data_IF_528823596200
#
_entry.id   IF_528823596200
#
_cell.length_a   1.000
_cell.length_b   1.000
_cell.length_c   1.000
_cell.angle_alpha   90.00
_cell.angle_beta   90.00
_cell.angle_gamma   90.00
#
_symmetry.space_group_name_H-M   'P 1'
#
loop_
_entity.id
_entity.type
_entity.pdbx_description
1 polymer ?
#
# COMPACT_ATOMS: atom_id res chain seq x y z
N UNK A 1 -3.71 -8.46 13.14
CA UNK A 1 -5.29 -8.89 13.14
C UNK A 1 -5.75 -10.08 12.41
N UNK A 2 -6.55 -10.67 13.05
CA UNK A 2 -7.21 -11.87 12.00
C UNK A 2 -8.33 -11.49 11.47
N UNK A 3 -8.61 -11.57 10.74
CA UNK A 3 -9.86 -11.20 9.25
C UNK A 3 -10.72 -12.31 9.91
N UNK A 4 -10.65 -13.36 10.39
CA UNK A 4 -11.76 -14.30 10.44
C UNK A 4 -12.76 -13.85 11.97
N UNK A 5 -12.10 -12.75 12.63
CA UNK A 5 -12.41 -12.01 13.51
C UNK A 5 -13.97 -10.83 13.43
N UNK A 6 -13.46 -10.28 11.86
CA UNK A 6 -14.38 -9.26 11.54
C UNK A 6 -15.43 -9.51 10.28
N UNK A 7 -15.66 -11.43 10.08
CA UNK A 7 -16.31 -12.08 9.53
C UNK A 7 -17.25 -13.02 10.03
N UNK A 8 -18.09 -14.11 9.05
CA UNK A 8 -18.61 -15.54 9.42
C UNK A 8 -18.89 -16.28 8.34
N UNK A 9 -18.98 -17.15 8.38
CA UNK A 9 -19.32 -18.34 7.21
C UNK A 9 -20.32 -17.79 6.84
N UNK A 10 -21.65 -17.30 7.39
CA UNK A 10 -22.62 -16.55 7.18
C UNK A 10 -22.50 -15.29 5.75
N UNK A 11 -21.35 -14.55 6.23
CA UNK A 11 -21.35 -13.20 5.74
C UNK A 11 -20.19 -13.47 4.24
N UNK A 12 -19.99 -15.22 3.74
CA UNK A 12 -19.25 -15.77 2.57
C UNK A 12 -20.42 -16.13 1.93
N UNK A 13 -19.93 -16.17 1.04
CA UNK A 13 -21.16 -16.76 -0.68
C UNK A 13 -19.86 -16.80 -1.39
N UNK A 14 -19.77 -17.83 -2.20
CA UNK A 14 -19.02 -18.62 -3.20
C UNK A 14 -19.50 -18.96 -4.26
N UNK A 15 -19.13 -18.46 -5.39
CA UNK A 15 -19.58 -18.47 -7.05
C UNK A 15 -21.37 -18.21 -7.37
N UNK A 16 -21.28 -17.39 -6.95
CA UNK A 16 -22.56 -16.33 -6.94
C UNK A 16 -22.43 -16.06 -8.52
N UNK A 17 -24.12 -15.90 -8.94
CA UNK A 17 -24.42 -15.73 -10.16
C UNK A 17 -24.87 -14.40 -10.41
N UNK A 18 -24.72 -13.53 -9.53
CA UNK A 18 -24.33 -11.69 -9.08
C UNK A 18 -24.16 -11.47 -10.56
N UNK A 19 -24.37 -10.55 -11.42
CA UNK A 19 -23.94 -10.30 -12.53
C UNK A 19 -23.98 -8.52 -12.92
N UNK A 20 -24.06 -7.70 -11.83
CA UNK A 20 -23.77 -6.50 -11.34
C UNK A 20 -23.22 -5.41 -10.64
N UNK A 21 -22.51 -4.88 -9.97
CA UNK A 21 -22.20 -3.87 -9.26
C UNK A 21 -23.37 -3.57 -8.43
N UNK A 22 -24.19 -2.98 -8.49
CA UNK A 22 -25.35 -2.58 -7.75
C UNK A 22 -25.79 -3.84 -7.38
N UNK A 23 -26.37 -4.74 -7.84
CA UNK A 23 -26.84 -6.38 -7.37
C UNK A 23 -25.86 -6.80 -6.30
N UNK A 24 -24.53 -6.58 -6.67
CA UNK A 24 -23.73 -7.26 -5.52
C UNK A 24 -23.61 -6.69 -4.22
N UNK A 25 -23.36 -5.30 -4.67
CA UNK A 25 -23.19 -4.37 -3.09
C UNK A 25 -24.30 -4.59 -2.28
N UNK A 26 -26.29 -4.25 -2.98
CA UNK A 26 -27.30 -4.60 -2.02
C UNK A 26 -27.09 -6.16 -1.75
N UNK A 27 -26.88 -7.21 -2.65
CA UNK A 27 -26.38 -8.19 -1.95
C UNK A 27 -25.95 -8.76 -0.23
N UNK A 28 -24.33 -7.70 -0.57
CA UNK A 28 -23.50 -7.93 0.10
C UNK A 28 -23.70 -7.00 1.99
N UNK A 29 -24.73 -5.83 1.46
CA UNK A 29 -25.76 -4.80 2.21
C UNK A 29 -26.40 -5.49 3.14
N UNK A 30 -27.53 -6.38 2.75
CA UNK A 30 -28.86 -7.22 3.34
C UNK A 30 -28.05 -8.65 3.95
N UNK A 31 -26.55 -9.21 3.39
CA UNK A 31 -25.64 -10.04 4.41
C UNK A 31 -25.68 -9.40 5.29
N UNK A 32 -24.83 -8.10 5.63
CA UNK A 32 -24.60 -7.29 7.16
C UNK A 32 -25.49 -7.45 7.90
N UNK A 33 -27.07 -6.91 7.50
CA UNK A 33 -27.84 -6.35 8.17
C UNK A 33 -28.77 -7.91 8.70
N UNK A 34 -28.71 -8.77 8.06
CA UNK A 34 -29.22 -10.39 8.91
C UNK A 34 -28.16 -10.55 9.64
N UNK A 35 -26.70 -10.20 9.54
CA UNK A 35 -26.24 -10.80 10.53
C UNK A 35 -26.23 -9.74 12.08
N UNK A 36 -26.98 -8.64 11.61
CA UNK A 36 -27.02 -7.66 13.18
C UNK A 36 -25.75 -6.81 12.78
N UNK A 37 -24.51 -6.54 11.93
CA UNK A 37 -23.34 -5.89 11.97
C UNK A 37 -24.27 -4.24 11.58
N UNK A 38 -25.42 -4.06 10.78
CA UNK A 38 -25.76 -2.64 10.05
C UNK A 38 -26.88 -2.75 10.69
N UNK A 39 -27.48 -1.80 11.28
CA UNK A 39 -29.14 -1.49 11.59
C UNK A 39 -30.25 -0.91 10.53
N UNK A 40 -29.78 -0.38 9.16
CA UNK A 40 -30.47 -0.12 8.90
C UNK A 40 -29.68 -0.37 6.87
N UNK A 41 -30.11 -1.14 6.30
CA UNK A 41 -29.58 -1.59 4.88
C UNK A 41 -29.25 -0.32 3.91
N UNK A 42 -30.59 0.75 4.01
CA UNK A 42 -30.62 1.56 2.46
C UNK A 42 -29.60 2.93 3.30
N UNK A 43 -29.54 2.98 4.33
CA UNK A 43 -29.02 4.31 4.73
C UNK A 43 -27.22 4.06 4.57
N UNK A 44 -26.38 2.30 5.12
CA UNK A 44 -25.42 2.17 4.86
C UNK A 44 -25.17 2.14 3.22
N UNK A 45 -26.06 0.80 2.29
CA UNK A 45 -26.17 1.17 1.00
C UNK A 45 -25.42 2.48 -0.18
N UNK A 46 -26.68 3.53 1.02
CA UNK A 46 -25.78 4.94 -0.01
C UNK A 46 -24.72 5.54 1.03
N UNK A 47 -24.22 4.89 1.74
CA UNK A 47 -22.93 5.83 2.42
C UNK A 47 -22.03 4.79 1.45
N UNK A 48 -22.00 3.50 1.66
CA UNK A 48 -21.34 2.41 0.11
C UNK A 48 -20.80 3.34 -1.41
N UNK A 49 -22.54 3.69 -2.16
CA UNK A 49 -22.61 4.80 -3.07
C UNK A 49 -21.52 5.50 -3.18
N UNK A 50 -21.78 6.57 -2.05
CA UNK A 50 -21.43 7.82 -1.80
C UNK A 50 -19.54 7.52 -2.01
N UNK A 51 -18.87 6.76 -0.84
CA UNK A 51 -17.86 6.38 -1.15
C UNK A 51 -17.13 5.77 -2.47
N UNK A 52 -18.13 5.19 -2.83
CA UNK A 52 -17.86 4.52 -4.31
C UNK A 52 -17.64 5.69 -5.59
N UNK A 53 -18.14 6.80 -5.22
CA UNK A 53 -18.30 7.60 -6.19
C UNK A 53 -17.24 9.39 -6.34
N UNK A 54 -16.37 8.51 -5.34
CA UNK A 54 -14.95 9.58 -5.03
C UNK A 54 -13.79 8.92 -5.29
N UNK A 55 -14.09 7.60 -5.81
CA UNK A 55 -12.44 6.75 -5.98
C UNK A 55 -13.09 5.24 -6.56
N UNK A 56 -12.93 4.51 -7.63
CA UNK A 56 -13.15 3.34 -7.88
C UNK A 56 -12.46 2.52 -6.79
N UNK A 57 -13.25 1.21 -6.33
CA UNK A 57 -12.75 0.36 -5.32
C UNK A 57 -11.99 -0.72 -5.95
N UNK A 58 -12.70 -0.94 -7.24
CA UNK A 58 -11.96 -1.71 -8.03
C UNK A 58 -10.43 -1.45 -7.69
N UNK A 59 -10.00 -2.80 -7.63
CA UNK A 59 -8.33 -2.63 -7.51
C UNK A 59 -7.09 -3.59 -9.13
N UNK A 60 -6.79 -4.53 -8.31
CA UNK A 60 -6.57 -5.53 -9.17
C UNK A 60 -6.97 -6.97 -9.37
N UNK A 61 -6.00 -7.25 -10.10
CA UNK A 61 -6.15 -9.52 -10.05
C UNK A 61 -8.12 -9.62 -9.89
N UNK A 62 -9.16 -8.88 -10.21
CA UNK A 62 -10.56 -9.30 -10.36
C UNK A 62 -10.94 -8.74 -9.02
N UNK A 63 -10.38 -8.15 -7.54
CA UNK A 63 -10.57 -7.67 -6.41
C UNK A 63 -11.42 -6.60 -6.46
N UNK A 64 -12.38 -5.94 -5.64
CA UNK A 64 -13.01 -5.04 -5.18
C UNK A 64 -13.19 -4.99 -3.86
N UNK A 65 -13.17 -3.72 -3.34
CA UNK A 65 -13.15 -3.67 -2.17
C UNK A 65 -13.59 -2.61 -1.76
N UNK A 66 -15.17 -2.53 -1.76
CA UNK A 66 -16.53 -1.31 -1.87
C UNK A 66 -16.41 -1.36 -0.05
N UNK A 67 -16.46 0.34 0.37
CA UNK A 67 -16.48 0.15 2.13
C UNK A 67 -17.33 1.40 1.86
N UNK A 68 -18.03 1.04 3.21
CA UNK A 68 -18.96 2.78 3.75
C UNK A 68 -18.63 2.50 5.73
N UNK A 69 -18.60 3.78 5.91
CA UNK A 69 -18.15 4.45 7.14
C UNK A 69 -19.88 5.12 7.42
N UNK A 70 -20.58 5.04 8.30
CA UNK A 70 -21.75 5.15 8.46
C UNK A 70 -22.08 4.76 9.85
N UNK A 71 -22.96 5.39 10.73
CA UNK A 71 -23.63 5.56 11.83
C UNK A 71 -24.50 4.33 12.32
N UNK A 72 -25.31 3.70 11.26
CA UNK A 72 -25.84 2.51 11.11
C UNK A 72 -25.01 1.50 11.30
N UNK A 73 -23.77 1.24 11.23
CA UNK A 73 -22.82 0.14 11.46
C UNK A 73 -22.44 0.37 13.28
N UNK A 74 -22.84 -0.83 13.83
CA UNK A 74 -23.11 -1.67 15.22
C UNK A 74 -21.34 -1.93 15.24
N UNK A 75 -20.58 -2.69 14.43
CA UNK A 75 -19.06 -3.05 14.46
C UNK A 75 -18.25 -3.07 13.47
N UNK A 76 -17.30 -2.65 13.14
CA UNK A 76 -16.79 -3.54 12.35
C UNK A 76 -16.43 -4.49 11.69
N UNK A 77 -16.76 -4.77 9.84
CA UNK A 77 -17.20 -6.16 9.77
C UNK A 77 -16.73 -6.07 8.39
N UNK A 78 -16.95 -7.24 7.66
CA UNK A 78 -16.71 -7.40 6.25
C UNK A 78 -17.95 -8.60 5.82
N UNK A 79 -18.36 -8.72 4.37
CA UNK A 79 -19.29 -9.29 3.48
C UNK A 79 -18.43 -10.02 2.33
N UNK A 80 -18.24 -11.05 2.22
CA UNK A 80 -17.45 -11.57 0.84
C UNK A 80 -18.72 -12.25 -0.33
N UNK A 81 -19.07 -11.77 -1.37
CA UNK A 81 -18.68 -13.01 -2.19
C UNK A 81 -17.64 -13.18 -3.76
N UNK A 82 -17.91 -14.34 -4.01
CA UNK A 82 -16.92 -14.26 -5.58
C UNK A 82 -18.30 -14.47 -6.68
N UNK A 83 -17.68 -14.60 -7.44
CA UNK A 83 -18.79 -14.62 -8.91
C UNK A 83 -18.04 -15.64 -9.39
N UNK A 84 -18.99 -16.56 -10.23
CA UNK A 84 -18.55 -17.23 -11.16
C UNK A 84 -18.44 -16.85 -12.74
N UNK A 85 -18.65 -15.99 -12.77
CA UNK A 85 -18.31 -14.54 -14.12
C UNK A 85 -18.04 -13.52 -13.68
N UNK A 86 -16.99 -12.88 -13.99
CA UNK A 86 -16.59 -11.64 -13.96
C UNK A 86 -17.28 -10.37 -13.99
N UNK A 87 -17.61 -9.45 -13.35
CA UNK A 87 -18.52 -8.29 -14.00
C UNK A 87 -17.35 -7.40 -14.63
N UNK A 88 -18.81 -6.28 -15.52
CA UNK A 88 -18.11 -5.15 -16.44
C UNK A 88 -18.16 -4.12 -16.06
N UNK A 89 -19.32 -4.02 -15.15
CA UNK A 89 -19.54 -2.51 -15.08
C UNK A 89 -18.94 -2.12 -13.50
N UNK A 90 -17.81 -2.75 -12.93
CA UNK A 90 -16.98 -2.07 -11.99
C UNK A 90 -15.77 -1.17 -11.94
N UNK A 91 -15.99 -0.33 -11.94
CA UNK A 91 -14.79 0.84 -11.97
C UNK A 91 -13.72 0.46 -11.12
N UNK A 92 -12.55 0.38 -11.92
CA UNK A 92 -10.96 -0.02 -11.23
C UNK A 92 -10.08 1.14 -11.78
N UNK A 93 -9.27 0.91 -10.39
CA UNK A 93 -7.87 1.87 -10.30
C UNK A 93 -7.35 1.25 -11.34
N UNK A 94 -6.75 0.12 -11.93
CA UNK A 94 -6.42 -0.26 -13.17
C UNK A 94 -7.49 -0.90 -14.39
N UNK A 95 -7.09 -0.04 -15.55
CA UNK A 95 -7.67 -0.45 -16.81
C UNK A 95 -8.04 -2.32 -17.21
N UNK A 96 -8.52 -2.01 -17.26
CA UNK A 96 -9.16 -3.96 -17.54
C UNK A 96 -9.76 -4.95 -16.63
N UNK A 97 -9.62 -4.59 -15.65
CA UNK A 97 -9.84 -5.39 -13.73
C UNK A 97 -11.33 -5.54 -14.23
N UNK A 98 -11.28 -7.49 -14.23
CA UNK A 98 -12.76 -8.11 -14.55
C UNK A 98 -12.67 -8.22 -12.99
N UNK A 99 -13.89 -7.67 -12.12
CA UNK A 99 -14.05 -7.82 -10.66
C UNK A 99 -15.04 -9.34 -10.64
N UNK A 100 -14.32 -9.93 -10.01
CA UNK A 100 -14.55 -11.38 -9.35
C UNK A 100 -14.48 -12.01 -7.89
N UNK A 101 -13.82 -11.06 -7.33
CA UNK A 101 -13.81 -11.22 -5.97
C UNK A 101 -14.08 -9.84 -5.15
N UNK A 102 -15.15 -9.44 -4.16
CA UNK A 102 -15.49 -8.36 -4.00
C UNK A 102 -15.46 -8.70 -2.30
N UNK A 103 -15.19 -7.55 -1.36
CA UNK A 103 -14.79 -7.62 -0.24
C UNK A 103 -15.72 -6.27 0.47
N UNK A 104 -16.74 -6.54 1.12
CA UNK A 104 -17.69 -5.17 1.13
C UNK A 104 -17.47 -5.21 2.94
N UNK A 105 -16.53 -3.69 2.91
CA UNK A 105 -16.04 -3.18 4.49
C UNK A 105 -17.59 -2.37 5.38
N UNK A 106 -18.08 -2.72 6.03
CA UNK A 106 -18.64 -2.37 7.12
C UNK A 106 -17.66 -1.54 8.33
N UNK A 107 -17.76 -0.11 8.44
CA UNK A 107 -16.95 0.36 9.12
C UNK A 107 -17.64 1.26 10.34
N UNK A 108 -18.23 1.72 11.60
CA UNK A 108 -18.41 2.07 12.41
C UNK A 108 -18.10 3.58 12.48
N UNK A 109 -18.90 4.92 11.80
CA UNK A 109 -18.82 6.09 12.34
C UNK A 109 -17.60 6.64 13.69
N UNK A 110 -17.93 6.09 14.64
CA UNK A 110 -17.67 7.01 15.81
C UNK A 110 -15.74 5.91 16.10
N UNK A 111 -15.65 5.19 14.88
CA UNK A 111 -14.45 4.50 15.42
C UNK A 111 -12.74 5.78 15.05
N UNK A 112 -12.43 6.29 16.46
CA UNK A 112 -11.64 7.26 16.58
C UNK A 112 -10.40 6.65 16.30
N UNK A 113 -9.67 5.53 16.43
CA UNK A 113 -8.58 4.84 16.50
C UNK A 113 -7.93 4.03 15.68
N UNK A 114 -7.68 4.61 14.23
CA UNK A 114 -6.89 3.48 13.39
C UNK A 114 -7.84 2.17 12.60
N UNK A 115 -8.20 1.51 13.33
CA UNK A 115 -8.94 0.12 13.75
C UNK A 115 -9.56 0.09 11.92
N UNK A 116 -10.21 0.88 11.38
CA UNK A 116 -10.61 1.19 9.73
C UNK A 116 -9.19 0.84 9.11
N UNK A 117 -8.45 1.87 9.24
CA UNK A 117 -6.99 2.05 8.49
C UNK A 117 -6.46 0.87 8.73
N UNK A 118 -6.15 -0.04 10.06
CA UNK A 118 -5.36 -1.00 10.24
C UNK A 118 -6.28 -2.38 9.84
N UNK A 119 -7.30 -2.25 9.72
CA UNK A 119 -7.97 -3.36 8.87
C UNK A 119 -8.29 -3.27 7.15
N UNK A 120 -8.10 -2.05 6.39
CA UNK A 120 -8.13 -1.83 5.37
C UNK A 120 -6.61 -2.16 5.07
N UNK A 121 -5.82 -2.02 5.68
CA UNK A 121 -4.09 -1.91 5.31
C UNK A 121 -3.83 -3.39 6.12
N UNK A 122 -4.14 -4.34 6.52
CA UNK A 122 -4.09 -5.32 6.39
C UNK A 122 -4.50 -6.55 5.41
N UNK A 123 -5.77 -5.96 5.05
CA UNK A 123 -6.46 -6.71 4.08
C UNK A 123 -6.33 -6.42 2.68
N UNK A 124 -5.66 -5.33 2.42
CA UNK A 124 -5.23 -5.00 1.19
C UNK A 124 -2.94 -5.51 1.18
N UNK A 125 -2.03 -5.97 2.39
CA UNK A 125 -1.34 -6.62 2.41
C UNK A 125 -1.59 -7.95 1.98
N UNK A 126 -2.44 -8.56 2.68
CA UNK A 126 -2.96 -9.84 2.42
C UNK A 126 -3.42 -10.49 1.32
N UNK A 127 -3.86 -9.09 0.42
CA UNK A 127 -4.77 -9.25 -0.75
C UNK A 127 -3.88 -8.60 -2.02
N UNK A 128 -2.88 -8.49 -1.35
CA UNK A 128 -2.00 -8.28 -2.74
C UNK A 128 -0.60 -9.53 -2.39
N UNK A 129 -0.80 -10.41 -1.83
CA UNK A 129 -0.16 -11.61 -1.95
C UNK A 129 -0.97 -12.72 -2.67
N UNK A 130 -0.15 -12.81 -3.83
CA UNK A 130 -0.41 -13.35 -5.03
C UNK A 130 -1.00 -14.85 -4.36
N UNK A 131 -0.30 -15.76 -3.33
CA UNK A 131 -0.10 -17.05 -2.89
C UNK A 131 -1.23 -17.10 -2.32
N UNK A 132 -1.45 -16.01 -1.51
CA UNK A 132 -2.38 -15.78 -0.30
C UNK A 132 -3.79 -15.86 -1.08
N UNK A 133 -3.85 -15.04 -1.88
CA UNK A 133 -5.07 -15.02 -3.10
C UNK A 133 -5.71 -16.47 -3.48
N UNK A 134 -4.66 -16.53 -4.05
CA UNK A 134 -4.57 -17.81 -4.78
C UNK A 134 -5.44 -19.12 -4.06
N UNK A 135 -4.81 -19.15 -2.96
CA UNK A 135 -5.34 -20.31 -2.20
C UNK A 135 -6.53 -20.33 -1.63
N UNK A 136 -6.90 -18.50 -0.96
CA UNK A 136 -8.19 -18.17 -0.78
C UNK A 136 -9.38 -18.90 -1.98
N UNK A 137 -9.08 -18.02 -3.01
CA UNK A 137 -9.91 -18.14 -4.35
C UNK A 137 -10.19 -19.19 -5.07
N UNK A 138 -9.21 -20.35 -4.30
CA UNK A 138 -9.11 -21.81 -4.37
C UNK A 138 -10.18 -22.66 -3.93
N UNK A 139 -10.53 -22.20 -2.39
CA UNK A 139 -11.48 -22.30 -1.79
C UNK A 139 -12.82 -22.93 -2.35
N UNK A 140 -13.13 -24.25 -2.13
CA UNK A 140 -14.22 -25.05 -2.76
C UNK A 140 -15.51 -25.13 -2.07
N UNK A 141 -15.39 -24.28 -0.26
CA UNK A 141 -16.47 -24.71 0.37
C UNK A 141 -16.02 -22.98 1.35
N UNK A 142 -17.15 -22.65 2.03
CA UNK A 142 -17.71 -21.30 2.70
C UNK A 142 -16.65 -21.75 4.06
N UNK A 143 -16.37 -22.88 3.98
CA UNK A 143 -15.29 -22.91 6.04
C UNK A 143 -14.20 -23.13 5.15
N UNK A 144 -13.76 -23.59 4.53
CA UNK A 144 -12.47 -23.68 3.78
C UNK A 144 -12.16 -22.09 3.77
N UNK A 145 -12.71 -21.62 2.94
CA UNK A 145 -12.54 -19.98 2.65
C UNK A 145 -12.47 -18.99 3.94
N UNK A 146 -13.24 -19.16 4.71
CA UNK A 146 -13.32 -18.65 6.37
C UNK A 146 -11.55 -19.09 6.85
N UNK A 147 -11.74 -20.34 7.14
CA UNK A 147 -10.05 -20.60 7.81
C UNK A 147 -9.25 -20.32 7.08
N UNK A 148 -8.98 -20.03 5.90
CA UNK A 148 -7.75 -19.65 4.67
C UNK A 148 -8.17 -18.32 4.68
N UNK A 149 -8.63 -17.55 5.51
CA UNK A 149 -8.66 -15.98 5.89
C UNK A 149 -7.58 -15.46 6.59
N UNK A 150 -7.46 -16.30 7.88
CA UNK A 150 -6.34 -16.29 8.68
C UNK A 150 -4.87 -17.00 8.95
N UNK A 151 -5.10 -17.84 7.71
CA UNK A 151 -4.14 -18.72 7.43
C UNK A 151 -2.87 -18.04 6.15
N UNK A 152 -2.52 -17.19 6.62
CA UNK A 152 -1.08 -16.20 6.14
C UNK A 152 -0.34 -17.26 5.26
N UNK A 153 0.14 -16.98 4.29
CA UNK A 153 1.20 -17.50 3.69
C UNK A 153 2.49 -17.58 5.52
N UNK A 154 2.08 -18.96 5.73
CA UNK A 154 3.04 -19.47 6.66
C UNK A 154 4.18 -18.55 6.22
N UNK A 155 5.65 -18.12 7.02
CA UNK A 155 6.25 -17.81 6.55
C UNK A 155 7.36 -18.99 6.30
N UNK A 156 6.65 -20.25 6.84
CA UNK A 156 7.66 -21.71 5.88
C UNK A 156 7.09 -22.40 5.31
N UNK A 157 6.81 -21.45 4.21
CA UNK A 157 6.01 -21.91 2.92
C UNK A 157 6.82 -20.98 1.73
N UNK A 158 7.41 -19.78 2.19
CA UNK A 158 8.38 -19.12 1.66
C UNK A 158 9.89 -20.04 1.60
N UNK A 159 10.32 -21.01 0.25
CA UNK A 159 10.87 -21.60 -0.05
C UNK A 159 11.95 -20.85 0.52
N UNK A 160 12.47 -20.92 1.51
CA UNK A 160 14.05 -21.00 1.90
C UNK A 160 14.90 -21.47 0.84
N UNK A 161 15.30 -20.19 0.39
CA UNK A 161 16.68 -20.14 -1.07
C UNK A 161 18.07 -19.62 0.28
N UNK A 162 19.18 -20.60 -0.24
CA UNK A 162 19.65 -20.63 -0.01
C UNK A 162 20.72 -18.78 -0.01
N UNK A 163 20.14 -18.00 -0.94
CA UNK A 163 20.48 -16.72 -1.14
C UNK A 163 19.31 -15.83 -0.90
N UNK A 164 20.00 -14.82 0.06
CA UNK A 164 18.88 -13.85 0.08
C UNK A 164 19.58 -12.19 -0.27
N UNK A 165 18.87 -11.51 -0.66
CA UNK A 165 19.21 -10.07 -0.64
C UNK A 165 17.87 -8.80 -0.11
N UNK A 166 18.44 -8.07 0.33
CA UNK A 166 17.56 -7.44 0.84
C UNK A 166 17.47 -5.73 0.20
N UNK A 167 16.23 -5.24 0.07
CA UNK A 167 15.89 -3.63 -0.58
C UNK A 167 15.19 -3.35 -0.29
N UNK A 168 15.62 -2.15 -0.27
CA UNK A 168 14.66 -0.55 0.00
C UNK A 168 14.11 -0.29 -0.96
N UNK A 169 12.47 0.28 -0.49
CA UNK A 169 11.94 0.84 -1.65
C UNK A 169 11.31 2.36 -1.16
N UNK A 170 11.12 3.41 -1.75
CA UNK A 170 10.97 4.71 -1.08
C UNK A 170 10.70 5.97 -2.46
N UNK A 171 9.58 6.36 -2.14
CA UNK A 171 8.92 7.81 -3.19
C UNK A 171 8.76 8.57 -2.14
N UNK A 172 8.44 9.96 -2.74
CA UNK A 172 8.38 11.35 -1.68
C UNK A 172 6.81 11.08 -1.40
N UNK A 173 5.94 10.36 -1.92
CA UNK A 173 4.38 10.40 -1.75
C UNK A 173 4.54 8.86 -0.47
N UNK A 174 5.42 8.02 -0.63
CA UNK A 174 5.07 6.68 0.05
C UNK A 174 4.17 5.78 -0.18
N UNK A 175 3.47 5.52 -1.22
CA UNK A 175 2.37 4.80 -1.24
C UNK A 175 2.52 4.44 -2.28
N UNK A 176 1.90 4.16 -3.80
CA UNK A 176 1.46 3.55 -4.85
C UNK A 176 2.68 2.57 -4.98
N UNK A 177 4.15 3.71 -5.65
CA UNK A 177 5.18 2.84 -6.24
C UNK A 177 6.21 2.23 -4.92
N UNK A 178 6.28 2.57 -3.56
CA UNK A 178 6.92 1.99 -3.19
C UNK A 178 6.35 0.58 -2.64
N UNK A 179 5.03 0.24 -2.75
CA UNK A 179 4.49 -1.05 -2.26
C UNK A 179 4.76 -1.78 -3.60
N UNK A 180 4.00 -1.54 -4.94
CA UNK A 180 4.27 -2.11 -6.20
C UNK A 180 5.87 -2.33 -6.70
N UNK A 181 6.86 -1.40 -6.07
CA UNK A 181 7.94 -1.66 -6.79
C UNK A 181 8.64 -3.14 -5.49
N UNK A 182 7.96 -3.33 -4.01
CA UNK A 182 8.18 -4.14 -3.29
C UNK A 182 7.44 -5.60 -3.56
N UNK A 183 6.41 -5.50 -4.41
CA UNK A 183 5.58 -6.81 -5.20
C UNK A 183 6.62 -7.28 -5.46
N UNK A 184 6.89 -6.41 -6.83
CA UNK A 184 7.71 -6.79 -8.34
C UNK A 184 9.07 -7.26 -7.68
N UNK A 185 9.47 -6.97 -6.55
CA UNK A 185 11.29 -7.40 -6.48
C UNK A 185 10.41 -8.84 -5.58
N UNK A 186 10.14 -8.80 -4.55
CA UNK A 186 9.33 -10.14 -3.92
C UNK A 186 8.46 -11.41 -4.84
N UNK A 187 8.34 -10.74 -5.80
CA UNK A 187 7.82 -11.97 -7.21
C UNK A 187 8.86 -12.09 -7.77
N UNK A 188 9.98 -11.06 -8.21
CA UNK A 188 11.15 -11.77 -9.11
C UNK A 188 11.89 -12.62 -8.45
N UNK A 189 12.02 -12.17 -7.26
CA UNK A 189 13.31 -12.96 -5.96
C UNK A 189 12.68 -14.27 -6.42
N UNK A 190 11.42 -14.64 -5.74
CA UNK A 190 11.10 -16.49 -5.72
C UNK A 190 11.01 -16.67 -7.07
N UNK A 191 10.81 -15.93 -7.97
CA UNK A 191 10.76 -16.83 -9.58
C UNK A 191 12.16 -17.06 -10.17
N UNK A 192 13.46 -15.99 -9.14
CA UNK A 192 14.32 -16.39 -9.52
C UNK A 192 15.33 -18.00 -8.36
N UNK A 193 14.13 -17.58 -7.21
CA UNK A 193 15.12 -18.81 -6.53
C UNK A 193 15.69 -17.76 -5.62
N UNK A 194 15.97 -16.59 -5.30
CA UNK A 194 15.89 -15.71 -4.33
C UNK A 194 15.13 -15.21 -3.05
N UNK A 195 15.67 -15.29 -2.26
CA UNK A 195 15.00 -14.70 -0.72
C UNK A 195 14.72 -13.23 -1.04
N UNK A 196 13.94 -12.51 -1.55
CA UNK A 196 13.81 -10.79 -1.38
C UNK A 196 13.32 -10.38 -0.58
N UNK A 197 14.05 -9.44 0.39
CA UNK A 197 13.25 -8.59 1.98
C UNK A 197 13.12 -7.26 1.22
N UNK A 198 11.91 -6.92 1.25
CA UNK A 198 12.18 -5.33 1.18
C UNK A 198 11.18 -4.37 2.47
N UNK A 199 11.96 -3.50 2.71
CA UNK A 199 11.87 -2.66 3.81
C UNK A 199 11.09 -1.68 2.45
N UNK A 200 10.18 -0.70 3.45
CA UNK A 200 9.45 0.59 2.54
C UNK A 200 9.82 1.21 3.54
N UNK A 201 9.56 2.65 2.72
CA UNK A 201 10.48 3.81 3.44
C UNK A 201 9.23 4.83 2.71
N UNK A 202 8.38 5.39 3.57
CA UNK A 202 7.92 6.70 3.10
C UNK A 202 7.14 7.36 4.26
N UNK A 203 6.04 8.32 3.95
CA UNK A 203 5.35 9.47 4.81
C UNK A 203 4.91 8.84 6.47
N UNK A 204 4.73 7.66 5.97
CA UNK A 204 4.20 7.16 7.37
C UNK A 204 5.26 6.43 7.98
N UNK A 205 6.82 6.33 7.82
CA UNK A 205 7.74 5.74 8.47
C UNK A 205 8.74 4.60 7.75
N UNK A 206 8.99 3.87 8.62
CA UNK A 206 9.73 2.55 7.75
C UNK A 206 8.73 1.41 8.02
N UNK A 207 8.44 0.34 7.28
CA UNK A 207 7.81 -0.79 7.50
C UNK A 207 8.02 -1.43 6.83
N UNK A 208 8.28 -2.76 7.07
CA UNK A 208 8.77 -4.05 7.50
C UNK A 208 10.32 -4.03 7.32
N UNK A 209 10.68 -3.39 8.59
CA UNK A 209 12.07 -2.95 8.70
C UNK A 209 13.36 -4.12 9.17
N UNK A 210 14.19 -3.98 8.31
CA UNK A 210 15.21 -5.45 7.87
C UNK A 210 15.83 -5.48 9.66
N UNK A 211 15.55 -7.19 9.89
CA UNK A 211 16.24 -7.35 11.35
C UNK A 211 18.21 -7.37 11.17
N UNK A 212 18.96 -7.47 12.15
CA UNK A 212 20.31 -7.12 11.65
C UNK A 212 20.38 -8.49 11.17
N UNK A 213 19.85 -9.42 11.28
CA UNK A 213 20.22 -11.23 10.94
C UNK A 213 20.09 -11.15 9.39
N UNK A 214 18.64 -10.32 9.11
CA UNK A 214 18.57 -10.24 7.54
C UNK A 214 19.83 -9.48 6.73
N UNK A 215 20.04 -8.63 7.35
CA UNK A 215 21.08 -7.65 7.18
C UNK A 215 22.46 -8.01 6.77
N UNK A 216 22.74 -9.12 7.97
CA UNK A 216 24.06 -9.74 8.04
C UNK A 216 24.13 -10.86 6.67
N UNK A 217 23.16 -11.87 6.92
CA UNK A 217 22.98 -12.87 5.39
C UNK A 217 22.54 -12.39 4.36
N UNK A 218 22.44 -11.07 3.88
CA UNK A 218 22.12 -10.72 2.97
C UNK A 218 23.65 -11.13 1.65
N UNK A 219 22.91 -10.96 0.89
CA UNK A 219 24.66 -11.41 -0.44
C UNK A 219 24.44 -9.57 -0.71
N UNK A 220 23.11 -8.76 -1.42
CA UNK A 220 23.64 -7.96 -1.60
C UNK A 220 22.20 -6.94 -1.35
N UNK A 221 21.90 -5.52 -1.43
CA UNK A 221 21.14 -5.00 -1.24
C UNK A 221 20.70 -3.78 -2.65
N UNK A 222 19.22 -4.03 -2.81
CA UNK A 222 19.08 -3.05 -3.86
C UNK A 222 17.87 -1.75 -3.00
N UNK A 223 18.30 -0.68 -3.61
CA UNK A 223 17.83 0.80 -3.43
C UNK A 223 17.22 1.09 -4.58
N UNK A 224 15.68 0.60 -4.73
CA UNK A 224 14.51 1.23 -5.71
C UNK A 224 13.90 2.73 -5.02
N UNK A 225 14.92 3.89 -5.35
CA UNK A 225 14.21 4.88 -4.36
C UNK A 225 13.97 5.90 -5.67
N UNK A 226 13.42 7.06 -5.02
CA UNK A 226 13.31 8.67 -5.85
C UNK A 226 13.56 9.30 -4.25
N UNK A 227 14.24 9.08 -3.44
CA UNK A 227 14.41 9.51 -2.04
C UNK A 227 15.31 9.32 -1.12
N UNK A 228 16.09 10.23 -0.32
CA UNK A 228 17.09 9.44 0.29
C UNK A 228 16.72 7.89 1.32
N UNK A 229 17.25 7.28 1.10
CA UNK A 229 17.15 5.73 1.87
C UNK A 229 17.58 6.81 3.52
N UNK A 230 16.64 6.28 4.37
CA UNK A 230 16.58 6.78 5.98
C UNK A 230 17.90 5.37 6.70
N UNK A 231 18.82 6.01 7.57
CA UNK A 231 19.85 5.22 8.47
C UNK A 231 20.09 3.96 6.96
N UNK A 232 20.75 4.71 5.72
CA UNK A 232 21.56 3.81 4.88
C UNK A 232 23.24 3.37 5.04
N UNK A 233 23.25 4.06 6.43
CA UNK A 233 24.56 3.39 6.79
C UNK A 233 24.37 1.64 7.30
N UNK A 234 23.49 1.47 7.38
CA UNK A 234 23.10 0.27 7.90
C UNK A 234 23.77 -0.96 6.79
N UNK A 235 23.60 -0.54 5.62
CA UNK A 235 23.28 -1.55 4.55
C UNK A 235 25.01 -1.14 3.92
N UNK A 236 26.29 -0.32 5.38
CA UNK A 236 27.17 0.04 4.03
C UNK A 236 28.50 -1.34 3.97
N UNK A 237 27.95 -2.35 4.35
CA UNK A 237 28.72 -3.53 4.46
C UNK A 237 28.31 -4.27 3.09
N UNK A 238 26.81 -4.37 2.47
CA UNK A 238 26.70 -4.68 0.99
C UNK A 238 26.62 -4.08 0.25
N UNK A 239 27.21 -4.76 -1.09
CA UNK A 239 27.16 -4.14 -2.96
C UNK A 239 25.94 -4.04 -1.95
N UNK A 240 25.73 -2.29 -3.29
CA UNK A 240 24.39 -1.74 -3.28
C UNK A 240 24.63 -1.72 -4.74
N UNK A 241 23.14 -1.91 -5.23
CA UNK A 241 22.66 -1.49 -6.61
C UNK A 241 21.55 0.20 -6.10
N UNK A 242 21.54 0.80 -7.14
CA UNK A 242 20.62 1.92 -6.77
C UNK A 242 19.79 2.19 -8.02
N UNK A 243 18.50 2.16 -7.67
CA UNK A 243 17.38 2.58 -9.14
C UNK A 243 16.51 3.26 -8.95
N UNK A 244 15.91 3.92 -9.96
CA UNK A 244 14.64 4.24 -9.43
C UNK A 244 13.35 3.56 -8.89
N UNK A 245 12.63 3.93 -8.03
CA UNK A 245 11.18 3.36 -7.39
C UNK A 245 10.26 2.56 -8.27
N UNK A 246 10.38 3.39 -9.48
CA UNK A 246 9.55 2.48 -11.12
C UNK A 246 10.16 1.34 -11.46
N UNK A 247 11.43 1.39 -11.53
CA UNK A 247 12.26 0.27 -12.27
C UNK A 247 11.96 -1.09 -12.25
N UNK A 248 11.64 -1.71 -10.63
CA UNK A 248 11.36 -3.00 -10.62
C UNK A 248 9.91 -3.25 -11.05
N UNK A 249 9.15 -2.45 -11.42
CA UNK A 249 7.69 -2.34 -12.24
C UNK A 249 7.97 -2.75 -13.85
N UNK A 250 9.69 -2.73 -14.32
CA UNK A 250 10.03 -2.45 -15.79
C UNK A 250 10.53 -4.03 -15.78
N UNK A 251 11.63 -4.23 -14.98
CA UNK A 251 12.07 -5.63 -14.66
C UNK A 251 13.04 -5.81 -13.72
N UNK A 252 12.29 -6.13 -12.71
CA UNK A 252 12.77 -6.47 -11.13
C UNK A 252 13.80 -7.47 -11.26
N UNK A 253 13.03 -8.37 -12.25
CA UNK A 253 14.69 -9.88 -12.17
C UNK A 253 16.05 -9.08 -13.01
N UNK A 254 16.10 -8.93 -13.95
CA UNK A 254 17.31 -8.12 -14.04
C UNK A 254 18.05 -7.13 -13.24
N UNK A 255 16.96 -6.36 -12.16
CA UNK A 255 17.83 -5.66 -10.93
C UNK A 255 18.44 -6.94 -10.29
N UNK A 256 17.51 -7.83 -9.54
CA UNK A 256 18.21 -8.75 -8.63
C UNK A 256 19.05 -9.69 -9.81
N UNK A 257 19.25 -10.11 -10.72
CA UNK A 257 20.10 -10.59 -11.15
C UNK A 257 21.99 -10.21 -10.82
N UNK A 258 21.22 -8.20 -11.41
CA UNK A 258 22.69 -7.62 -11.48
C UNK A 258 23.03 -7.47 -9.76
N UNK A 259 22.50 -7.25 -9.15
CA UNK A 259 22.66 -7.46 -8.06
C UNK A 259 22.98 -8.85 -6.86
N UNK A 260 22.89 -9.83 -7.58
CA UNK A 260 23.51 -10.92 -7.06
C UNK A 260 24.98 -10.99 -8.12
N UNK A 261 25.00 -10.73 -9.07
CA UNK A 261 26.82 -10.63 -10.12
C UNK A 261 27.17 -9.68 -9.29
N UNK A 262 27.00 -8.21 -8.69
CA UNK A 262 27.91 -7.19 -7.90
C UNK A 262 28.34 -8.25 -6.65
N UNK A 263 27.50 -9.37 -6.24
CA UNK A 263 27.40 -9.67 -4.71
C UNK A 263 29.12 -10.50 -5.14
N UNK A 264 28.63 -11.67 -6.04
CA UNK A 264 29.38 -12.33 -6.29
C UNK A 264 30.96 -12.19 -6.93
N UNK A 265 31.50 -10.79 -7.24
CA UNK A 265 32.65 -9.88 -8.11
C UNK A 265 33.26 -9.68 -6.59
N UNK A 266 32.18 -8.87 -5.44
CA UNK A 266 32.57 -8.63 -4.10
C UNK A 266 33.20 -9.53 -3.33
N UNK A 267 32.22 -10.57 -3.17
CA UNK A 267 32.85 -11.85 -2.74
C UNK A 267 34.08 -12.33 -3.41
N UNK A 268 34.80 -12.23 -4.98
CA UNK A 268 36.17 -12.61 -5.13
C UNK A 268 37.02 -11.77 -4.67
N UNK A 269 36.60 -10.85 -4.36
CA UNK A 269 37.89 -9.31 -4.50
C UNK A 269 37.95 -8.90 -5.56
N UNK A 270 37.46 -9.17 -6.60
CA UNK A 270 37.73 -8.63 -8.07
C UNK A 270 36.54 -7.14 -8.32
N UNK A 271 35.64 -6.48 -7.20
CA UNK A 271 35.10 -5.04 -7.19
C UNK A 271 36.04 -4.95 -5.73
N UNK A 272 36.67 -3.86 -6.46
CA UNK A 272 37.63 -2.80 -5.86
C UNK A 272 36.11 -1.82 -6.10
N UNK A 273 35.88 -1.21 -5.01
CA UNK A 273 34.79 -0.41 -4.62
C UNK A 273 35.60 0.84 -5.06
N UNK A 274 35.73 1.18 -6.54
CA UNK A 274 35.90 2.49 -7.35
C UNK A 274 34.60 3.11 -6.82
N UNK A 275 34.55 4.08 -5.93
CA UNK A 275 34.44 5.78 -5.60
C UNK A 275 34.70 6.04 -6.52
N UNK A 276 33.87 5.86 -7.83
CA UNK A 276 33.64 6.65 -8.65
C UNK A 276 32.47 7.86 -8.11
N UNK A 277 32.68 8.66 -7.45
CA UNK A 277 32.29 9.78 -7.60
C UNK A 277 32.12 9.73 -9.06
N UNK A 278 31.56 9.23 -9.96
CA UNK A 278 31.29 10.25 -10.84
C UNK A 278 30.89 11.74 -10.42
N UNK A 279 31.62 12.32 -10.70
CA UNK A 279 31.51 13.96 -10.93
C UNK A 279 30.10 14.24 -11.13
N UNK A 280 29.22 14.01 -10.45
CA UNK A 280 27.85 14.13 -10.90
C UNK A 280 28.32 15.67 -11.38
N UNK A 281 28.08 15.73 -12.67
CA UNK A 281 28.03 17.41 -13.28
C UNK A 281 27.78 18.41 -12.24
N UNK A 282 28.47 19.67 -12.06
CA UNK A 282 28.26 20.63 -11.03
C UNK A 282 26.17 21.24 -11.07
N UNK A 283 25.87 20.80 -12.38
CA UNK A 283 24.06 20.90 -12.43
C UNK A 283 23.21 19.90 -11.90
N UNK A 284 23.90 18.36 -12.10
CA UNK A 284 22.92 17.58 -11.24
C UNK A 284 23.61 17.69 -9.84
N UNK A 285 24.48 17.97 -9.62
CA UNK A 285 24.26 18.01 -7.71
C UNK A 285 23.98 19.36 -7.01
N UNK A 286 23.71 20.22 -7.97
CA UNK A 286 22.70 21.11 -7.70
C UNK A 286 21.36 20.99 -8.03
N UNK A 287 20.90 20.00 -8.83
CA UNK A 287 19.78 19.33 -8.87
C UNK A 287 18.88 18.77 -7.64
N UNK A 288 20.36 17.87 -7.20
CA UNK A 288 19.65 16.94 -6.19
C UNK A 288 19.77 17.43 -4.91
N UNK A 289 20.37 18.53 -4.77
CA UNK A 289 20.15 19.74 -3.67
C UNK A 289 19.28 20.36 -3.90
N UNK A 290 18.30 21.03 -4.95
CA UNK A 290 17.55 22.20 -4.88
C UNK A 290 16.54 20.92 -4.83
N UNK A 291 16.27 19.88 -5.27
CA UNK A 291 15.42 18.82 -4.86
C UNK A 291 15.09 18.32 -3.91
N UNK A 292 16.32 18.18 -2.70
CA UNK A 292 16.77 17.78 -1.25
C UNK A 292 15.87 19.42 -0.93
N UNK A 293 16.05 20.00 -1.16
CA UNK A 293 15.99 21.75 -0.33
C UNK A 293 14.47 21.71 -0.55
N UNK A 294 13.87 21.55 -1.91
CA UNK A 294 12.53 21.86 -1.95
C UNK A 294 11.71 20.50 -1.25
N UNK A 295 11.99 19.54 -0.69
CA UNK A 295 11.51 18.81 -0.01
C UNK A 295 11.26 18.76 1.24
N UNK A 296 12.14 19.52 1.77
CA UNK A 296 12.02 20.02 3.55
C UNK A 296 11.33 21.01 3.71
N UNK A 297 11.01 22.16 2.23
CA UNK A 297 10.60 23.91 2.43
C UNK A 297 8.87 23.25 1.74
N UNK A 298 8.48 22.19 1.25
CA UNK A 298 6.89 21.78 1.19
C UNK A 298 5.72 22.01 2.31
N UNK A 299 6.56 20.89 3.08
CA UNK A 299 5.89 21.15 4.24
C UNK A 299 5.74 22.54 5.46
N UNK A 300 6.42 23.16 5.21
CA UNK A 300 6.58 24.33 5.82
C UNK A 300 5.66 25.28 5.33
N UNK A 301 5.90 25.46 4.02
CA UNK A 301 5.21 26.04 3.37
C UNK A 301 3.62 26.16 3.31
N UNK A 302 3.26 24.46 3.25
CA UNK A 302 2.01 24.43 3.21
C UNK A 302 1.10 24.59 4.68
N UNK A 303 1.98 24.31 5.61
CA UNK A 303 2.06 24.18 7.20
C UNK A 303 1.66 26.02 7.29
N UNK A 304 2.46 26.86 6.71
CA UNK A 304 2.56 28.24 6.41
C UNK A 304 0.99 28.63 5.69
N UNK A 305 0.55 28.05 4.73
CA UNK A 305 -0.04 28.51 4.05
C UNK A 305 -1.64 27.94 5.06
N UNK A 306 -1.35 27.20 5.26
CA UNK A 306 -2.86 26.43 6.51
C UNK A 306 -2.94 27.93 7.28
N UNK A 307 -2.00 28.00 8.28
CA UNK A 307 -1.98 29.07 9.16
C UNK A 307 -2.44 30.21 8.76
N UNK A 308 -2.04 30.87 7.79
CA UNK A 308 -2.79 31.96 6.78
C UNK A 308 -3.94 31.98 6.66
N UNK A 309 -4.43 30.61 6.39
CA UNK A 309 -5.85 30.05 5.45
C UNK A 309 -7.01 30.50 6.90
N UNK A 310 -6.28 29.75 8.30
CA UNK A 310 -6.87 30.22 9.31
C UNK A 310 -7.47 31.14 9.90
N UNK A 311 -6.46 32.37 9.89
CA UNK A 311 -6.08 33.69 10.25
C UNK A 311 -7.19 34.60 9.59
N UNK A 312 -7.04 34.00 8.02
CA UNK A 312 -8.14 34.84 7.20
C UNK A 312 -9.58 34.29 7.67
N UNK A 313 -9.64 33.28 7.50
CA UNK A 313 -11.24 32.90 8.15
C UNK A 313 -11.25 33.43 9.70
N UNK A 314 -10.68 33.13 10.54
CA UNK A 314 -10.95 33.64 11.95
C UNK A 314 -10.99 35.18 12.24
N UNK A 315 -10.35 36.16 11.47
CA UNK A 315 -10.75 37.46 10.79
C UNK A 315 -11.93 37.53 10.51
N UNK A 316 -12.04 37.03 9.16
CA UNK A 316 -14.25 37.19 8.45
C UNK A 316 -14.61 37.25 9.67
N UNK A 317 -14.58 35.77 10.32
CA UNK A 317 -15.73 35.38 11.27
C UNK A 317 -15.87 36.14 12.34
N UNK A 318 -14.85 36.76 13.28
CA UNK A 318 -15.06 37.59 14.15
C UNK A 318 -15.26 39.09 14.17
N UNK A 319 -14.92 39.56 12.70
CA UNK A 319 -15.06 40.97 12.11
C UNK A 319 -13.75 41.82 12.17
N UNK A 320 -12.88 41.37 12.17
CA UNK A 320 -11.25 41.94 12.40
C UNK A 320 -10.88 42.27 10.86
N UNK A 321 -11.68 42.53 10.03
CA UNK A 321 -11.54 42.90 8.30
C UNK A 321 -10.42 43.78 8.44
N UNK A 322 -10.35 45.26 9.08
CA UNK A 322 -9.51 46.38 9.39
C UNK A 322 -7.94 45.72 9.75
N UNK A 323 -7.57 44.74 9.93
CA UNK A 323 -6.25 43.94 10.08
C UNK A 323 -6.07 43.13 8.55
N UNK A 324 -6.59 42.91 7.56
CA UNK A 324 -6.20 42.71 6.39
C UNK A 324 -5.57 43.51 5.21
N UNK A 325 -6.33 44.80 5.89
CA UNK A 325 -5.59 46.06 5.03
C UNK A 325 -4.09 46.11 4.73
N UNK A 326 -3.08 45.13 4.25
CA UNK A 326 -2.01 45.51 4.03
C UNK A 326 -1.05 46.19 3.76
N UNK A 327 -1.56 48.06 3.37
CA UNK A 327 -1.22 48.63 2.37
C UNK A 327 -0.29 49.78 3.81
N UNK A 328 0.37 49.06 4.55
CA UNK A 328 0.74 50.44 5.88
C UNK A 328 2.23 49.34 6.21
N UNK A 329 2.38 47.56 5.64
CA UNK A 329 3.16 47.13 6.75
C UNK A 329 4.53 46.29 5.53
N UNK A 330 5.31 47.80 5.40
CA UNK A 330 6.53 48.21 4.86
C UNK A 330 7.27 46.99 5.40
N UNK A 331 7.66 46.84 3.92
CA UNK A 331 8.82 45.42 4.66
C UNK A 331 10.47 46.01 4.99
N UNK A 332 11.03 46.03 6.59
CA UNK A 332 12.12 46.13 6.85
C UNK A 332 12.91 44.91 6.43
#
# INVERSE_FOLDING_TARGET
MELSKLTSEQLITLNSDLSSKDEIIKFLVSKLYQAGKISNEEDFYQAVLERESLTPTGIDNGLAIPHGKDGVVREAAFAVVTLKKPVKDWESVVEGNKVQYVFLLAIPQNDRNSVQMQLLAEMMTKMANHTYTEKLYASKTVKEFYQNLDNGVNSDEIKSFDRSIVAVTACAAGIAHTYMAAEALTKAGQELGVNVYVEKQGANGIEDRHTNEMLKNASAAIFAVDVAVKEEERFSHLPTIKTKVSAPLKDAKKIIETALVKAEQTARGEYVEHSRHQEAGFLETVKEAVMTGISHVIPLIVAGGMIAAICVIFARTFGFTDLMNTEEVGFI
#
